data_IF_065034491176
#
_entry.id   IF_065034491176
#
_cell.length_a   1.000
_cell.length_b   1.000
_cell.length_c   1.000
_cell.angle_alpha   90.00
_cell.angle_beta   90.00
_cell.angle_gamma   90.00
#
_symmetry.space_group_name_H-M   'P 1'
#
loop_
_entity.id
_entity.type
_entity.pdbx_description
1 polymer ?
#
# COMPACT_ATOMS: atom_id res chain seq x y z
N UNK A 1 -6.02 -3.57 32.10
CA UNK A 1 -6.97 -2.47 31.72
C UNK A 1 -7.86 -2.32 30.77
N UNK A 2 -8.62 -2.56 29.48
CA UNK A 2 -9.17 -2.21 28.26
C UNK A 2 -9.47 -0.81 28.84
N UNK A 3 -9.30 0.39 28.45
CA UNK A 3 -9.51 1.24 28.72
C UNK A 3 -10.92 1.93 27.74
N UNK A 4 -11.86 1.57 27.30
CA UNK A 4 -12.48 1.54 26.60
C UNK A 4 -12.60 3.04 25.44
N UNK A 5 -12.24 3.13 24.87
CA UNK A 5 -12.09 4.08 23.60
C UNK A 5 -13.09 4.96 23.31
N UNK A 6 -13.32 5.97 23.68
CA UNK A 6 -14.50 6.99 23.48
C UNK A 6 -14.35 7.91 22.43
N UNK A 7 -13.24 8.12 21.99
CA UNK A 7 -12.81 9.03 20.65
C UNK A 7 -13.16 8.57 19.38
N UNK A 8 -13.72 9.38 18.65
CA UNK A 8 -14.11 8.82 17.24
C UNK A 8 -12.66 8.75 16.01
N UNK A 9 -11.58 9.93 16.88
CA UNK A 9 -10.66 10.34 16.30
C UNK A 9 -8.98 10.13 17.17
N UNK A 10 -8.47 9.38 16.37
CA UNK A 10 -7.10 9.53 17.66
C UNK A 10 -6.05 9.68 15.90
N UNK A 11 -5.44 10.81 16.79
CA UNK A 11 -3.91 10.70 16.03
C UNK A 11 -2.61 10.69 16.92
N UNK A 12 -1.93 9.91 15.78
CA UNK A 12 -0.51 8.77 16.60
C UNK A 12 -0.15 10.53 15.74
N UNK A 13 0.93 10.57 17.02
CA UNK A 13 2.07 11.87 16.96
C UNK A 13 3.46 10.80 17.15
N UNK A 14 3.29 9.57 17.23
CA UNK A 14 4.40 8.93 17.35
C UNK A 14 5.56 8.65 16.34
N UNK A 15 6.34 8.38 16.56
CA UNK A 15 7.08 8.08 15.32
C UNK A 15 7.49 6.17 15.79
N UNK A 16 7.67 5.51 14.15
CA UNK A 16 7.55 3.94 14.57
C UNK A 16 6.68 3.25 14.28
N UNK A 17 5.77 3.58 15.28
CA UNK A 17 4.33 2.81 15.50
C UNK A 17 3.07 2.50 14.57
N UNK A 18 3.30 3.66 13.03
CA UNK A 18 2.11 3.86 11.79
C UNK A 18 2.39 2.07 11.62
N UNK A 19 3.21 1.44 11.08
CA UNK A 19 3.29 0.23 10.53
C UNK A 19 2.22 -0.93 10.99
N UNK A 20 2.70 -0.88 12.72
CA UNK A 20 1.82 -1.75 13.71
C UNK A 20 0.38 -1.28 13.76
N UNK A 21 -0.25 0.22 13.62
CA UNK A 21 -1.14 0.78 13.22
C UNK A 21 -2.11 0.36 12.55
N UNK A 22 -1.79 -0.20 11.49
CA UNK A 22 -1.73 -0.73 10.35
C UNK A 22 -2.87 -2.07 10.37
N UNK A 23 -1.90 -2.51 10.96
CA UNK A 23 -2.72 -3.94 11.25
C UNK A 23 -4.45 -3.67 12.33
N UNK A 24 -4.64 -3.23 12.95
CA UNK A 24 -6.03 -2.95 13.30
C UNK A 24 -6.84 -2.34 12.30
N UNK A 25 -6.52 -1.71 11.30
CA UNK A 25 -7.08 -0.44 10.18
C UNK A 25 -8.13 -2.02 9.42
N UNK A 26 -9.44 -1.18 8.67
CA UNK A 26 -10.30 -1.87 7.94
C UNK A 26 -9.98 -1.63 6.32
N UNK A 27 -9.66 -0.29 6.21
CA UNK A 27 -9.00 -0.14 5.12
C UNK A 27 -8.11 1.51 5.29
N UNK A 28 -6.83 1.68 5.05
CA UNK A 28 -6.05 2.48 4.51
C UNK A 28 -6.43 3.47 3.52
N UNK A 29 -6.63 4.77 3.72
CA UNK A 29 -6.38 5.92 2.83
C UNK A 29 -4.64 6.49 2.95
N UNK A 30 -3.61 6.42 1.95
CA UNK A 30 -2.42 6.90 1.69
C UNK A 30 -2.98 8.20 2.04
N UNK A 31 -2.15 9.44 2.36
CA UNK A 31 -2.61 10.64 2.41
C UNK A 31 -1.22 11.18 1.50
N UNK A 32 -0.94 12.61 1.43
CA UNK A 32 -0.33 13.59 0.60
C UNK A 32 -0.83 13.34 -1.18
N UNK A 33 -1.54 12.28 -1.41
CA UNK A 33 -2.20 11.70 -2.84
C UNK A 33 -3.58 12.50 -3.03
N UNK A 34 -3.82 13.45 -2.69
CA UNK A 34 -5.48 14.36 -3.53
C UNK A 34 -4.41 15.87 -3.67
N UNK A 35 -3.16 16.31 -3.33
CA UNK A 35 -2.76 17.31 -3.59
C UNK A 35 -1.22 16.96 -4.34
N UNK A 36 -0.57 17.38 -5.17
CA UNK A 36 0.41 17.35 -5.30
C UNK A 36 1.64 16.78 -4.69
N UNK A 37 2.03 16.08 -3.93
CA UNK A 37 3.08 15.82 -2.67
C UNK A 37 3.89 14.34 -2.97
N UNK A 38 3.38 13.46 -4.17
CA UNK A 38 3.88 12.03 -4.30
C UNK A 38 3.35 11.00 -4.17
N UNK A 39 2.33 11.38 -2.59
CA UNK A 39 1.79 10.24 -1.67
C UNK A 39 2.19 9.60 -0.88
N UNK A 40 2.32 8.80 -0.07
CA UNK A 40 3.08 7.85 1.13
C UNK A 40 2.83 6.49 0.58
N UNK A 41 3.45 5.72 0.74
CA UNK A 41 3.86 4.49 0.76
C UNK A 41 2.76 3.38 1.11
N UNK A 42 2.94 3.06 -0.30
CA UNK A 42 0.89 2.08 0.04
C UNK A 42 1.32 0.58 0.17
N UNK A 43 2.54 -0.01 0.19
CA UNK A 43 2.53 -1.06 0.55
C UNK A 43 3.13 -1.42 1.82
N UNK A 44 3.19 -0.66 2.77
CA UNK A 44 3.23 -1.23 4.36
C UNK A 44 1.44 -1.25 4.66
N UNK A 45 0.31 -1.18 4.25
CA UNK A 45 -0.79 -1.13 4.53
C UNK A 45 -1.03 -2.61 3.99
N UNK A 46 -0.89 -2.28 2.53
CA UNK A 46 -1.09 -3.77 1.58
C UNK A 46 -0.55 -5.11 2.16
N UNK A 47 0.74 -4.75 2.67
CA UNK A 47 1.43 -6.11 3.72
C UNK A 47 0.68 -6.72 4.84
N UNK A 48 -0.74 -5.73 5.19
CA UNK A 48 -1.22 -6.26 6.18
C UNK A 48 -2.61 -6.68 6.00
N UNK A 49 -2.99 -6.28 4.64
CA UNK A 49 -3.87 -7.24 3.87
C UNK A 49 -5.28 -5.94 3.66
N UNK A 50 -4.50 -5.09 3.67
CA UNK A 50 -5.61 -3.82 4.15
C UNK A 50 -5.71 -3.33 2.70
N UNK A 51 -7.30 -3.07 2.15
CA UNK A 51 -7.28 -2.28 0.87
C UNK A 51 -6.85 -0.87 1.04
N UNK A 52 -6.11 -0.44 -0.20
CA UNK A 52 -5.85 1.09 -0.15
C UNK A 52 -6.02 1.66 -1.07
N UNK A 53 -6.46 3.19 -0.52
CA UNK A 53 -7.18 4.18 -1.13
C UNK A 53 -5.97 5.03 -1.37
N UNK A 54 -5.74 5.79 -2.21
CA UNK A 54 -5.02 7.18 -2.92
C UNK A 54 -5.62 8.01 -3.64
N UNK A 55 -5.06 9.33 -4.02
CA UNK A 55 -5.53 10.10 -4.80
C UNK A 55 -4.33 10.32 -6.17
N UNK A 56 -4.60 10.59 -6.96
CA UNK A 56 -3.88 10.61 -8.72
C UNK A 56 -2.08 11.21 -8.15
N UNK A 57 -2.14 11.81 -7.24
CA UNK A 57 -0.29 11.80 -6.74
C UNK A 57 0.19 10.96 -5.95
N UNK A 58 0.97 10.19 -7.16
CA UNK A 58 1.60 9.33 -6.65
C UNK A 58 2.92 8.74 -6.93
N UNK A 59 3.30 9.80 -7.58
CA UNK A 59 4.58 10.01 -8.08
C UNK A 59 6.07 9.08 -7.46
N UNK A 60 6.07 9.59 -6.11
CA UNK A 60 6.41 8.68 -6.03
C UNK A 60 6.44 7.01 -5.74
N UNK A 61 5.79 6.83 -5.71
CA UNK A 61 5.06 4.92 -5.72
C UNK A 61 4.54 4.86 -6.76
N UNK A 62 5.10 4.83 -7.90
CA UNK A 62 3.90 4.17 -9.36
C UNK A 62 4.18 3.07 -9.49
N UNK A 63 5.30 2.61 -9.63
CA UNK A 63 5.22 0.49 -9.67
C UNK A 63 3.99 0.23 -8.54
N UNK A 64 4.17 0.26 -7.44
CA UNK A 64 3.50 0.10 -6.29
C UNK A 64 1.99 0.61 -6.54
N UNK A 65 1.68 1.61 -6.99
CA UNK A 65 0.17 2.28 -7.81
C UNK A 65 0.01 1.18 -8.62
N UNK A 66 0.45 1.16 -9.33
CA UNK A 66 0.36 0.10 -10.99
C UNK A 66 0.26 -1.58 -10.34
N UNK A 67 1.00 -1.56 -9.29
CA UNK A 67 0.98 -3.52 -8.78
C UNK A 67 -0.23 -3.40 -7.87
N UNK A 68 -0.73 -2.83 -7.02
CA UNK A 68 -1.65 -2.86 -6.30
C UNK A 68 -3.25 -2.68 -6.83
N UNK A 69 -3.52 -1.50 -8.06
CA UNK A 69 -4.39 -1.56 -9.48
C UNK A 69 -4.82 -2.71 -9.57
N UNK A 70 -3.66 -2.82 -10.55
CA UNK A 70 -3.60 -4.22 -11.53
C UNK A 70 -3.94 -5.62 -10.51
N UNK A 71 -3.90 -5.60 -9.36
CA UNK A 71 -4.60 -6.82 -8.32
C UNK A 71 -5.51 -6.79 -7.98
N UNK A 72 -6.21 -5.76 -7.95
CA UNK A 72 -7.64 -5.12 -7.39
C UNK A 72 -7.38 -4.81 -6.28
N UNK A 73 -5.67 -4.35 -5.41
CA UNK A 73 -6.27 -4.65 -3.61
C UNK A 73 -5.80 -2.65 -3.46
N UNK A 74 -5.54 -1.75 -4.53
CA UNK A 74 -5.84 -0.74 -4.25
C UNK A 74 -6.58 0.40 -5.49
N UNK A 75 -6.72 1.61 -5.02
CA UNK A 75 -7.92 2.51 -6.08
C UNK A 75 -7.56 3.98 -5.66
N UNK A 76 -6.90 4.36 -7.13
CA UNK A 76 -6.98 6.09 -7.42
C UNK A 76 -8.40 6.09 -7.18
N UNK A 77 -8.64 7.70 -6.01
CA UNK A 77 -9.73 8.09 -5.89
C UNK A 77 -9.39 9.33 -6.25
N UNK A 78 -10.23 10.54 -7.07
CA UNK A 78 -9.77 11.70 -7.74
C UNK A 78 -9.65 12.97 -6.77
N UNK A 79 -10.72 12.86 -5.62
CA UNK A 79 -11.10 13.80 -4.59
C UNK A 79 -11.96 13.08 -3.50
N UNK A 80 -12.61 13.95 -2.33
CA UNK A 80 -12.64 13.69 -0.97
C UNK A 80 -13.95 13.06 -1.10
N UNK A 81 -14.74 13.30 -2.22
CA UNK A 81 -16.11 13.24 -2.22
C UNK A 81 -16.63 11.29 -2.93
N UNK A 82 -15.40 11.27 -3.85
CA UNK A 82 -15.26 10.01 -4.38
C UNK A 82 -14.88 9.15 -3.28
N UNK A 83 -13.96 9.25 -2.55
CA UNK A 83 -13.59 8.43 -1.56
C UNK A 83 -14.45 8.42 -0.31
N UNK A 84 -15.27 9.22 -0.21
CA UNK A 84 -16.00 8.66 1.01
C UNK A 84 -17.20 7.88 0.62
N UNK A 85 -17.62 8.26 -0.90
CA UNK A 85 -18.78 6.65 -1.37
C UNK A 85 -17.57 5.57 -1.65
N UNK A 86 -16.57 5.37 -2.49
CA UNK A 86 -15.47 4.44 -2.39
C UNK A 86 -15.57 3.09 -0.84
N UNK A 87 -15.49 4.11 0.23
CA UNK A 87 -14.86 4.05 1.51
C UNK A 87 -16.28 2.91 2.20
N UNK A 88 -17.73 4.02 1.68
CA UNK A 88 -18.90 3.49 2.77
C UNK A 88 -19.08 2.36 1.84
N UNK A 89 -18.82 2.18 0.73
CA UNK A 89 -19.17 0.77 -0.53
C UNK A 89 -18.41 -0.45 0.15
N UNK A 90 -16.86 -0.33 0.24
CA UNK A 90 -15.91 -1.08 0.46
C UNK A 90 -16.74 -1.63 2.04
N UNK A 91 -16.34 -0.51 3.29
CA UNK A 91 -16.96 -0.83 4.43
C UNK A 91 -18.23 -1.55 4.99
N UNK A 92 -19.31 -1.48 3.76
CA UNK A 92 -20.63 -2.00 3.61
C UNK A 92 -20.49 -3.55 3.47
N UNK A 93 -19.75 -4.24 2.52
CA UNK A 93 -19.44 -5.15 2.24
C UNK A 93 -18.18 -5.89 2.84
N UNK A 94 -18.66 -7.19 3.87
CA UNK A 94 -17.06 -7.29 4.25
C UNK A 94 -16.61 -8.54 2.96
N UNK A 95 -17.79 -8.93 2.12
CA UNK A 95 -16.62 -10.22 1.70
C UNK A 95 -15.55 -9.24 0.46
N UNK A 96 -16.14 -7.74 -0.51
CA UNK A 96 -15.36 -6.77 -0.96
C UNK A 96 -14.27 -6.79 0.00
N UNK A 97 -14.21 -6.33 1.28
CA UNK A 97 -13.26 -5.63 2.16
C UNK A 97 -12.47 -7.11 2.25
N UNK A 98 -12.70 -8.14 2.35
CA UNK A 98 -11.70 -9.03 2.52
C UNK A 98 -10.86 -9.41 1.44
N UNK A 99 -11.75 -9.91 -0.08
CA UNK A 99 -11.03 -10.10 -1.38
C UNK A 99 -10.04 -8.79 -1.93
N UNK A 100 -10.38 -7.60 -1.69
CA UNK A 100 -9.74 -6.63 -2.03
C UNK A 100 -8.82 -6.77 -0.85
N UNK A 101 -8.06 -6.83 1.03
CA UNK A 101 -7.11 -6.84 1.53
C UNK A 101 -6.21 -8.01 0.86
N UNK A 102 -7.19 -9.30 0.85
CA UNK A 102 -6.22 -10.52 0.13
C UNK A 102 -5.40 -10.37 -1.39
N UNK A 103 -5.79 -9.41 -1.90
CA UNK A 103 -5.20 -9.02 -3.38
C UNK A 103 -4.09 -7.77 -3.26
N UNK A 104 -4.24 -7.22 -2.17
CA UNK A 104 -3.45 -6.15 -1.93
C UNK A 104 -1.96 -6.90 -1.26
N UNK A 105 -2.25 -7.79 -0.37
CA UNK A 105 -1.24 -8.50 0.45
C UNK A 105 -0.32 -9.56 -0.43
N UNK A 106 -1.34 -9.94 -1.80
CA UNK A 106 -0.64 -10.71 -2.66
C UNK A 106 0.11 -9.65 -3.52
N UNK A 107 -0.10 -8.55 -4.06
CA UNK A 107 0.60 -7.58 -4.87
C UNK A 107 2.02 -7.43 -4.08
N UNK A 108 1.77 -7.46 -2.68
CA UNK A 108 3.46 -7.00 -2.21
C UNK A 108 4.06 -8.43 -2.16
N UNK A 109 3.71 -9.03 -2.28
CA UNK A 109 4.57 -10.36 -2.29
C UNK A 109 4.99 -10.96 -3.83
N UNK A 110 4.20 -10.12 -4.46
CA UNK A 110 4.42 -10.38 -5.85
C UNK A 110 5.83 -8.70 -6.46
N UNK A 111 5.25 -8.12 -5.76
CA UNK A 111 6.08 -6.89 -6.04
C UNK A 111 7.68 -6.81 -6.00
N UNK A 112 7.47 -7.81 -4.40
CA UNK A 112 8.85 -8.26 -3.58
C UNK A 112 10.14 -9.26 -4.24
N UNK A 113 8.79 -9.77 -4.75
CA UNK A 113 9.45 -11.10 -5.66
C UNK A 113 10.21 -10.63 -7.00
N UNK A 114 9.92 -9.85 -7.89
CA UNK A 114 9.89 -8.90 -8.59
C UNK A 114 11.53 -8.23 -8.20
N UNK A 115 11.54 -7.50 -7.11
CA UNK A 115 13.04 -6.70 -6.82
C UNK A 115 13.87 -7.92 -6.69
N UNK A 116 13.88 -9.08 -5.77
CA UNK A 116 14.65 -10.04 -5.65
C UNK A 116 15.28 -10.60 -7.10
N UNK A 117 14.50 -10.40 -8.06
CA UNK A 117 15.11 -11.32 -9.36
C UNK A 117 15.47 -10.32 -10.15
N UNK A 118 15.40 -8.82 -10.19
CA UNK A 118 16.21 -7.91 -10.22
C UNK A 118 17.38 -7.83 -9.92
N UNK A 119 17.58 -7.65 -8.40
CA UNK A 119 19.12 -8.13 -8.21
C UNK A 119 19.57 -9.18 -8.12
N UNK A 120 19.06 -10.33 -8.47
CA UNK A 120 19.92 -11.73 -8.73
C UNK A 120 20.28 -11.30 -10.50
N UNK A 121 19.51 -10.77 -10.99
CA UNK A 121 19.52 -10.48 -12.73
C UNK A 121 21.52 -9.54 -12.56
N UNK A 122 21.27 -8.50 -11.98
CA UNK A 122 22.17 -7.55 -11.55
C UNK A 122 23.47 -8.40 -11.52
N UNK A 123 23.89 -9.17 -10.38
CA UNK A 123 24.71 -10.10 -9.61
C UNK A 123 25.08 -10.73 -10.72
N UNK A 124 24.17 -11.43 -11.35
CA UNK A 124 24.85 -12.49 -12.68
C UNK A 124 25.36 -11.46 -13.49
N UNK A 125 25.23 -10.42 -14.02
CA UNK A 125 25.80 -9.33 -15.47
C UNK A 125 27.28 -8.92 -14.80
N UNK A 126 27.17 -8.41 -13.47
CA UNK A 126 28.12 -8.36 -12.58
C UNK A 126 29.82 -9.73 -12.78
N UNK A 127 29.19 -10.51 -12.26
CA UNK A 127 30.02 -11.68 -12.36
C UNK A 127 31.07 -12.07 -14.11
N UNK A 128 30.06 -11.56 -14.48
CA UNK A 128 30.16 -12.34 -16.21
C UNK A 128 30.91 -11.17 -17.14
N UNK A 129 30.83 -9.80 -16.51
CA UNK A 129 31.60 -8.76 -16.82
C UNK A 129 33.13 -8.83 -16.09
N UNK A 130 32.75 -9.35 -14.93
CA UNK A 130 34.39 -9.47 -13.82
C UNK A 130 35.07 -10.91 -14.59
N UNK A 131 34.70 -11.36 -15.40
CA UNK A 131 35.47 -12.61 -15.96
C UNK A 131 35.91 -12.26 -17.58
N UNK A 132 35.27 -11.27 -17.55
CA UNK A 132 36.13 -11.06 -19.29
C UNK A 132 37.20 -10.14 -19.25
N UNK A 133 37.19 -9.55 -17.89
CA UNK A 133 38.68 -8.48 -17.75
C UNK A 133 40.02 -9.74 -17.20
N UNK A 134 39.82 -10.81 -17.00
CA UNK A 134 40.95 -11.30 -16.80
C UNK A 134 41.59 -12.09 -18.21
#
# INVERSE_FOLDING_TARGET
DSVARQAKVVILDTFGELFDAYSVASVVFCGASLVPLGGQNPLEPAAWGKPVFYGPSMEDFLDAREALEAAGGGKTVPDAQTLAEELIEVLKDPQLLQAMGEKARTAVFEHQKAAENHAAHIEKLLMQTGRQRQ
#
